data_IF_635045099332
#
_entry.id   IF_635045099332
#
_cell.length_a   1.000
_cell.length_b   1.000
_cell.length_c   1.000
_cell.angle_alpha   90.00
_cell.angle_beta   90.00
_cell.angle_gamma   90.00
#
_symmetry.space_group_name_H-M   'P 1'
#
loop_
_entity.id
_entity.type
_entity.pdbx_description
1 polymer ?
#
# COMPACT_ATOMS: atom_id res chain seq x y z
N UNK A 1 -15.09 20.39 -4.50
CA UNK A 1 -15.47 19.51 -4.88
C UNK A 1 -15.46 18.40 -4.06
N UNK A 2 -16.18 17.87 -2.97
CA UNK A 2 -15.94 16.47 -2.03
C UNK A 2 -14.99 15.49 -2.73
N UNK A 3 -14.20 15.15 -1.90
CA UNK A 3 -13.44 14.48 -1.88
C UNK A 3 -14.02 13.03 -1.76
N UNK A 4 -14.54 11.67 -2.41
CA UNK A 4 -15.04 10.54 -2.31
C UNK A 4 -14.16 9.44 -1.38
N UNK A 5 -14.01 9.50 0.14
CA UNK A 5 -13.04 8.38 0.48
C UNK A 5 -13.55 7.54 -0.03
N UNK A 6 -13.05 6.73 -0.99
CA UNK A 6 -13.29 5.06 -0.99
C UNK A 6 -12.45 4.86 -0.21
N UNK A 7 -13.46 4.13 0.75
CA UNK A 7 -12.81 3.41 1.80
C UNK A 7 -12.20 1.99 1.42
N UNK A 8 -11.33 1.07 1.27
CA UNK A 8 -10.53 0.26 0.66
C UNK A 8 -11.22 -1.05 1.47
N UNK A 9 -11.63 -2.10 0.40
CA UNK A 9 -12.28 -2.90 0.24
C UNK A 9 -12.32 -4.03 1.32
N UNK A 10 -13.21 -4.30 2.07
CA UNK A 10 -13.53 -5.35 3.22
C UNK A 10 -12.39 -6.71 2.51
N UNK A 11 -11.54 -7.50 3.17
CA UNK A 11 -11.09 -8.30 2.53
C UNK A 11 -11.77 -9.40 2.27
N UNK A 12 -12.34 -10.39 1.48
CA UNK A 12 -13.13 -11.91 1.70
C UNK A 12 -11.93 -12.27 2.23
N UNK A 13 -12.12 -12.78 3.36
CA UNK A 13 -11.51 -14.03 4.34
C UNK A 13 -12.16 -15.10 3.73
N UNK A 14 -12.29 -15.88 2.91
CA UNK A 14 -13.24 -17.08 2.34
C UNK A 14 -12.21 -17.34 0.78
N UNK A 15 -10.64 -17.95 1.47
CA UNK A 15 -10.15 -19.61 0.64
C UNK A 15 -9.26 -19.83 1.87
N UNK A 16 -8.44 -20.61 1.42
CA UNK A 16 -7.59 -21.91 2.66
C UNK A 16 -7.62 -21.96 3.98
N UNK A 17 -8.57 -22.42 4.04
CA UNK A 17 -8.76 -23.80 5.32
C UNK A 17 -8.95 -25.06 4.60
N UNK A 18 -7.87 -25.83 3.66
CA UNK A 18 -8.15 -27.37 3.50
C UNK A 18 -6.50 -27.65 3.60
N UNK A 19 -6.22 -28.88 4.47
CA UNK A 19 -4.77 -29.43 4.68
C UNK A 19 -3.78 -28.86 5.65
N UNK A 20 -3.80 -29.11 7.08
CA UNK A 20 -2.98 -29.33 7.87
C UNK A 20 -3.12 -29.45 9.31
N UNK A 21 -3.44 -30.68 9.00
CA UNK A 21 -3.66 -31.80 10.34
C UNK A 21 -3.42 -33.10 10.11
N UNK A 22 -1.81 -33.28 9.64
CA UNK A 22 -1.47 -34.44 9.11
C UNK A 22 -0.01 -34.23 9.65
N UNK A 23 0.55 -35.49 10.21
CA UNK A 23 1.78 -35.96 10.72
C UNK A 23 2.78 -35.16 12.33
N UNK A 24 3.01 -35.82 13.29
CA UNK A 24 4.35 -36.15 14.01
C UNK A 24 4.35 -36.96 14.25
N UNK A 25 5.42 -37.59 13.64
CA UNK A 25 5.67 -39.52 13.84
C UNK A 25 7.08 -39.28 14.04
N UNK A 26 7.52 -39.22 15.52
CA UNK A 26 9.00 -38.93 16.12
C UNK A 26 10.08 -40.17 15.55
N UNK A 27 11.26 -40.01 15.47
CA UNK A 27 11.71 -41.11 15.10
C UNK A 27 13.28 -40.88 16.74
N UNK A 28 13.58 -42.10 17.01
CA UNK A 28 14.39 -42.07 17.96
C UNK A 28 16.33 -42.04 17.41
N UNK A 29 16.49 -41.16 18.14
CA UNK A 29 18.10 -40.66 18.11
C UNK A 29 18.90 -40.71 19.72
N UNK A 30 19.57 -41.25 19.43
CA UNK A 30 20.51 -41.94 21.43
C UNK A 30 21.25 -41.28 21.78
N UNK A 31 21.51 -40.64 23.11
CA UNK A 31 22.69 -39.69 23.40
C UNK A 31 23.12 -40.69 24.40
N UNK A 32 24.54 -39.85 24.62
CA UNK A 32 26.29 -40.60 25.13
C UNK A 32 26.09 -40.61 26.42
N UNK A 33 26.90 -41.50 27.31
CA UNK A 33 26.73 -41.94 28.64
C UNK A 33 27.27 -41.46 30.06
N UNK A 34 27.35 -39.95 29.41
CA UNK A 34 27.01 -39.16 31.15
C UNK A 34 25.82 -38.52 31.79
N UNK A 35 24.94 -39.26 31.40
CA UNK A 35 23.22 -38.39 31.75
C UNK A 35 22.92 -39.57 32.95
N UNK A 36 23.90 -40.21 33.28
CA UNK A 36 22.66 -41.53 34.00
C UNK A 36 22.49 -41.38 35.97
N UNK A 37 23.20 -40.22 36.37
CA UNK A 37 22.64 -39.68 37.79
C UNK A 37 21.62 -38.66 37.85
N UNK A 38 21.31 -37.99 36.89
CA UNK A 38 20.18 -36.72 36.75
C UNK A 38 19.18 -37.15 36.06
N UNK A 39 19.60 -38.99 35.42
CA UNK A 39 18.25 -39.62 34.94
C UNK A 39 17.30 -40.02 36.07
N UNK A 40 17.80 -40.35 37.03
CA UNK A 40 16.58 -41.70 37.91
C UNK A 40 15.50 -40.54 38.44
N UNK A 41 15.67 -40.00 38.45
CA UNK A 41 14.45 -39.21 38.95
C UNK A 41 14.07 -38.16 37.83
N UNK A 42 14.45 -37.83 37.08
CA UNK A 42 14.03 -37.53 35.81
C UNK A 42 13.28 -39.02 34.93
N UNK A 43 13.91 -39.55 34.50
CA UNK A 43 13.37 -40.72 34.28
C UNK A 43 12.37 -41.73 34.69
N UNK A 44 12.38 -41.46 36.16
CA UNK A 44 11.30 -41.75 37.19
C UNK A 44 9.76 -41.49 36.70
N UNK A 45 10.18 -39.87 36.73
CA UNK A 45 8.83 -39.39 36.60
C UNK A 45 8.63 -38.92 34.89
N UNK A 46 9.16 -39.84 34.13
CA UNK A 46 8.98 -39.81 32.66
C UNK A 46 8.57 -40.92 32.54
N UNK A 47 8.83 -41.82 33.29
CA UNK A 47 8.60 -43.52 32.99
C UNK A 47 6.86 -43.23 33.86
N UNK A 48 7.08 -42.86 34.76
CA UNK A 48 5.82 -42.34 35.37
C UNK A 48 4.75 -41.38 34.62
N UNK A 49 5.06 -40.90 33.72
CA UNK A 49 4.77 -40.05 32.82
C UNK A 49 4.10 -40.78 31.60
N UNK A 50 5.02 -41.42 31.23
CA UNK A 50 4.68 -42.57 30.48
C UNK A 50 3.70 -43.56 30.77
N UNK A 51 3.32 -44.30 31.80
CA UNK A 51 2.83 -44.80 32.24
C UNK A 51 1.09 -44.15 32.59
N UNK A 52 1.05 -43.03 32.84
CA UNK A 52 0.08 -41.93 32.42
C UNK A 52 -0.72 -42.21 31.00
N UNK A 53 0.13 -42.11 30.22
CA UNK A 53 -0.02 -41.98 29.24
C UNK A 53 -0.36 -43.15 28.27
N UNK A 54 -0.91 -44.30 28.78
CA UNK A 54 -1.38 -45.55 28.05
C UNK A 54 -3.03 -45.67 27.57
N UNK A 55 -3.14 -45.98 26.78
CA UNK A 55 -4.34 -46.86 26.62
C UNK A 55 -5.14 -47.52 27.10
N UNK A 56 -6.11 -47.68 27.96
CA UNK A 56 -6.82 -49.17 28.10
C UNK A 56 -7.54 -50.01 26.55
N UNK A 57 -7.53 -51.14 26.95
CA UNK A 57 -7.69 -52.14 25.57
C UNK A 57 -9.58 -51.22 25.16
N UNK A 58 -10.25 -51.27 26.00
CA UNK A 58 -11.48 -50.71 25.94
C UNK A 58 -11.89 -49.59 25.23
N UNK A 59 -10.91 -48.35 25.68
CA UNK A 59 -11.10 -46.79 25.07
C UNK A 59 -10.30 -46.69 23.84
N UNK A 60 -8.96 -47.71 23.82
CA UNK A 60 -8.22 -47.63 22.64
C UNK A 60 -9.26 -48.57 21.67
N UNK A 61 -9.75 -49.51 21.69
CA UNK A 61 -10.90 -49.82 20.66
C UNK A 61 -11.57 -49.23 20.59
N UNK A 62 -12.20 -48.30 21.30
CA UNK A 62 -13.09 -47.22 20.92
C UNK A 62 -12.80 -45.97 20.06
N UNK A 63 -11.36 -45.51 20.42
CA UNK A 63 -10.68 -44.21 19.71
C UNK A 63 -10.19 -44.88 18.40
N UNK A 64 -9.97 -45.95 17.96
CA UNK A 64 -9.53 -46.66 16.99
C UNK A 64 -10.35 -46.33 15.90
N UNK A 65 -11.98 -47.10 16.37
CA UNK A 65 -13.31 -46.98 15.61
C UNK A 65 -13.75 -45.66 15.04
N UNK A 66 -13.29 -44.33 16.18
CA UNK A 66 -13.24 -43.11 15.84
C UNK A 66 -12.80 -42.71 15.09
N UNK A 67 -11.34 -43.30 14.74
CA UNK A 67 -10.55 -42.63 13.85
C UNK A 67 -11.20 -42.90 12.59
N UNK A 68 -11.50 -44.51 12.59
CA UNK A 68 -11.67 -44.92 11.16
C UNK A 68 -13.18 -44.28 10.76
N UNK A 69 -13.67 -43.76 11.80
CA UNK A 69 -15.12 -43.36 11.13
C UNK A 69 -14.86 -41.93 10.65
N UNK A 70 -13.63 -41.15 11.10
CA UNK A 70 -13.61 -39.87 10.50
C UNK A 70 -12.81 -39.88 9.46
N UNK A 71 -11.88 -40.79 8.66
CA UNK A 71 -11.21 -41.18 7.83
C UNK A 71 -12.07 -41.32 6.75
N UNK A 72 -13.44 -42.27 6.97
CA UNK A 72 -14.47 -42.48 5.97
C UNK A 72 -15.92 -41.18 6.03
N UNK A 73 -15.20 -40.02 6.66
CA UNK A 73 -15.93 -38.59 6.99
C UNK A 73 -16.78 -38.88 7.65
N UNK A 74 -17.60 -40.05 8.20
CA UNK A 74 -18.44 -40.05 9.03
C UNK A 74 -18.73 -39.45 10.70
N UNK A 75 -18.72 -38.73 10.83
CA UNK A 75 -18.59 -37.16 11.50
C UNK A 75 -19.40 -37.58 12.86
N UNK A 76 -20.85 -37.41 12.62
CA UNK A 76 -21.50 -37.98 13.25
C UNK A 76 -21.58 -39.21 14.23
N UNK A 77 -21.42 -40.17 13.34
CA UNK A 77 -20.79 -41.59 13.93
C UNK A 77 -19.64 -41.70 15.06
N UNK A 78 -18.67 -40.78 14.72
CA UNK A 78 -17.59 -40.63 15.55
C UNK A 78 -17.70 -40.04 16.48
N UNK A 79 -18.19 -38.59 16.98
CA UNK A 79 -18.45 -38.12 17.79
C UNK A 79 -19.74 -39.00 18.99
N UNK A 80 -20.32 -40.39 18.39
CA UNK A 80 -21.14 -40.74 18.75
C UNK A 80 -20.29 -41.76 19.86
N UNK A 81 -19.56 -41.92 18.87
CA UNK A 81 -18.35 -43.59 19.95
C UNK A 81 -17.47 -42.57 20.91
N UNK A 82 -17.32 -41.44 20.35
CA UNK A 82 -16.02 -40.71 21.47
C UNK A 82 -16.82 -40.58 22.78
N UNK A 83 -18.59 -40.00 22.72
CA UNK A 83 -19.49 -39.64 24.02
C UNK A 83 -19.20 -41.07 24.50
N UNK A 84 -19.14 -42.47 23.88
CA UNK A 84 -19.23 -43.29 24.76
C UNK A 84 -18.18 -43.57 25.50
N UNK A 85 -17.19 -43.28 24.92
CA UNK A 85 -15.53 -43.50 25.62
C UNK A 85 -15.34 -42.32 26.85
N UNK A 86 -15.92 -41.21 26.78
CA UNK A 86 -16.24 -39.60 27.35
C UNK A 86 -17.04 -40.24 28.31
N UNK A 87 -17.95 -40.82 28.47
CA UNK A 87 -18.96 -41.25 29.34
C UNK A 87 -18.63 -42.35 30.01
N UNK A 88 -17.56 -43.22 30.41
CA UNK A 88 -16.63 -44.13 31.11
C UNK A 88 -16.30 -43.63 32.38
N UNK A 89 -16.28 -44.02 33.48
CA UNK A 89 -16.42 -43.60 34.81
C UNK A 89 -14.71 -44.27 34.96
N UNK A 90 -14.22 -45.23 34.00
CA UNK A 90 -12.49 -45.51 34.49
C UNK A 90 -11.93 -44.78 33.02
N UNK A 91 -12.17 -43.96 32.79
CA UNK A 91 -11.36 -43.12 31.55
C UNK A 91 -10.48 -42.61 32.03
N UNK A 92 -9.39 -42.35 31.66
CA UNK A 92 -7.97 -41.50 32.67
C UNK A 92 -7.82 -40.12 31.70
N UNK A 93 -6.68 -39.63 32.51
CA UNK A 93 -6.73 -38.32 32.05
C UNK A 93 -6.00 -38.15 30.78
N UNK A 94 -5.20 -39.26 30.12
CA UNK A 94 -4.74 -39.28 28.83
C UNK A 94 -5.68 -39.80 27.59
N UNK A 95 -6.61 -40.73 27.77
CA UNK A 95 -7.82 -40.97 27.14
C UNK A 95 -8.25 -40.10 26.78
N UNK A 96 -8.86 -39.47 28.10
CA UNK A 96 -9.70 -38.22 28.04
C UNK A 96 -9.62 -37.41 27.20
N UNK A 97 -8.41 -36.92 27.57
CA UNK A 97 -7.90 -35.77 26.35
C UNK A 97 -7.84 -36.43 24.93
N UNK A 98 -7.26 -37.22 24.43
CA UNK A 98 -7.15 -37.87 23.26
C UNK A 98 -8.38 -37.73 22.30
N UNK A 99 -9.70 -38.12 23.65
CA UNK A 99 -10.60 -38.38 23.34
C UNK A 99 -11.76 -37.31 23.05
N UNK A 100 -11.30 -36.13 23.23
CA UNK A 100 -11.52 -34.90 23.59
C UNK A 100 -11.01 -34.11 22.50
N UNK A 101 -10.04 -34.24 21.95
CA UNK A 101 -8.62 -34.06 20.84
C UNK A 101 -9.92 -34.46 19.65
N UNK A 102 -9.86 -35.38 19.52
CA UNK A 102 -11.01 -36.10 18.46
C UNK A 102 -12.30 -35.98 17.99
N UNK A 103 -12.89 -35.51 18.99
CA UNK A 103 -14.24 -34.81 19.38
C UNK A 103 -14.77 -33.61 18.54
N UNK A 104 -13.81 -33.23 19.30
CA UNK A 104 -13.50 -31.48 18.99
C UNK A 104 -12.69 -31.43 17.41
N UNK A 105 -12.10 -32.22 16.71
CA UNK A 105 -12.06 -32.72 15.43
C UNK A 105 -12.96 -32.31 14.58
N UNK A 106 -14.43 -33.39 15.15
CA UNK A 106 -15.33 -34.03 14.60
C UNK A 106 -16.52 -32.87 14.72
N UNK A 107 -16.20 -32.05 15.70
CA UNK A 107 -17.17 -30.88 15.88
C UNK A 107 -16.65 -30.04 14.61
N UNK A 108 -15.44 -29.78 14.44
CA UNK A 108 -15.11 -28.61 13.76
C UNK A 108 -15.58 -28.98 12.08
N UNK A 109 -15.37 -30.02 11.84
CA UNK A 109 -16.00 -30.81 10.44
C UNK A 109 -17.49 -30.46 10.17
N UNK A 110 -18.25 -30.45 11.03
CA UNK A 110 -19.55 -30.35 11.49
C UNK A 110 -20.25 -28.65 11.69
N UNK A 111 -18.78 -27.64 11.65
CA UNK A 111 -19.45 -26.45 11.70
C UNK A 111 -19.88 -26.48 13.41
N UNK A 112 -19.58 -27.08 14.30
CA UNK A 112 -20.20 -26.94 15.33
C UNK A 112 -18.92 -26.33 16.67
N UNK A 113 -18.79 -25.51 16.20
CA UNK A 113 -17.49 -23.96 16.26
C UNK A 113 -17.23 -24.20 17.86
N UNK A 114 -18.50 -24.34 18.65
CA UNK A 114 -18.16 -23.98 20.16
C UNK A 114 -18.00 -24.93 20.77
N UNK A 115 -18.46 -26.15 20.57
CA UNK A 115 -18.13 -27.46 20.73
C UNK A 115 -16.91 -28.01 20.61
N UNK A 116 -16.45 -27.45 19.41
CA UNK A 116 -14.74 -28.08 19.18
C UNK A 116 -13.86 -27.06 20.10
N UNK A 117 -13.77 -25.98 20.16
CA UNK A 117 -13.37 -24.90 21.38
C UNK A 117 -13.23 -25.43 22.71
N UNK A 118 -14.48 -25.71 22.94
CA UNK A 118 -14.66 -26.73 24.54
C UNK A 118 -13.91 -27.99 24.60
N UNK A 119 -14.13 -28.45 23.76
CA UNK A 119 -13.23 -30.15 24.03
C UNK A 119 -11.93 -29.52 23.88
N UNK A 120 -11.36 -29.16 23.21
CA UNK A 120 -9.99 -28.70 22.92
C UNK A 120 -9.74 -28.01 24.22
N UNK A 121 -10.39 -26.89 24.58
CA UNK A 121 -10.05 -26.63 26.06
C UNK A 121 -9.88 -27.62 27.04
N UNK A 122 -10.81 -28.24 27.10
CA UNK A 122 -11.34 -29.52 27.97
C UNK A 122 -10.07 -30.37 27.95
N UNK A 123 -9.63 -30.51 26.83
CA UNK A 123 -8.40 -31.67 26.27
C UNK A 123 -6.97 -30.75 27.69
N UNK A 124 -6.98 -29.83 27.22
CA UNK A 124 -5.99 -29.30 27.70
C UNK A 124 -5.98 -28.57 29.19
N UNK A 125 -6.82 -28.74 29.89
CA UNK A 125 -7.52 -28.55 31.22
C UNK A 125 -7.11 -30.37 32.34
N UNK A 126 -6.88 -31.31 31.34
CA UNK A 126 -6.71 -32.78 31.78
C UNK A 126 -5.34 -32.76 32.39
N UNK A 127 -4.21 -31.84 31.82
CA UNK A 127 -2.90 -31.13 32.52
C UNK A 127 -1.95 -32.39 31.57
N UNK A 128 -2.43 -33.16 30.95
CA UNK A 128 -1.58 -34.69 31.00
C UNK A 128 -1.16 -34.27 29.39
N UNK A 129 -1.54 -33.44 28.39
CA UNK A 129 -1.12 -32.96 27.56
C UNK A 129 0.63 -32.04 27.43
N UNK A 130 1.78 -32.20 27.40
CA UNK A 130 3.13 -32.59 26.59
C UNK A 130 2.93 -30.69 26.02
N UNK A 131 4.04 -29.75 26.32
CA UNK A 131 4.03 -28.43 25.79
C UNK A 131 3.58 -28.35 24.13
N UNK A 132 4.01 -29.25 23.45
CA UNK A 132 4.00 -28.83 21.75
C UNK A 132 2.51 -28.95 21.84
N UNK A 133 2.18 -30.21 22.58
CA UNK A 133 0.56 -30.50 21.96
C UNK A 133 0.36 -29.36 22.70
N UNK A 134 0.08 -29.22 24.02
CA UNK A 134 -0.97 -27.82 24.27
C UNK A 134 -0.55 -26.42 23.39
N UNK A 135 0.60 -26.00 22.90
CA UNK A 135 0.52 -24.93 22.03
C UNK A 135 0.17 -24.93 20.65
N UNK A 136 0.25 -26.65 19.90
CA UNK A 136 -0.55 -27.07 18.77
C UNK A 136 -2.21 -26.23 19.28
N UNK A 137 -2.38 -26.80 20.33
CA UNK A 137 -3.76 -27.10 20.25
C UNK A 137 -4.49 -25.65 20.82
N UNK A 138 -3.42 -24.75 21.53
CA UNK A 138 -4.14 -23.48 21.59
C UNK A 138 -4.36 -22.71 20.34
N UNK A 139 -3.22 -22.68 19.70
CA UNK A 139 -3.00 -22.43 17.91
C UNK A 139 -4.13 -22.61 17.16
N UNK A 140 -4.79 -23.92 17.75
CA UNK A 140 -5.65 -24.23 17.11
C UNK A 140 -7.19 -23.54 17.07
N UNK A 141 -7.15 -23.63 17.92
CA UNK A 141 -8.13 -22.90 18.93
C UNK A 141 -8.52 -21.55 18.62
N UNK A 142 -7.20 -20.89 19.00
CA UNK A 142 -7.42 -19.15 18.50
C UNK A 142 -7.05 -18.97 17.12
N UNK A 143 -6.96 -19.87 16.33
CA UNK A 143 -7.16 -19.91 14.88
C UNK A 143 -8.71 -19.88 14.20
N UNK A 144 -9.47 -20.61 15.13
CA UNK A 144 -10.69 -21.03 14.78
C UNK A 144 -11.39 -20.00 14.92
N UNK A 145 -11.00 -19.27 16.67
CA UNK A 145 -11.89 -18.11 17.21
C UNK A 145 -11.53 -16.83 16.34
N UNK A 146 -10.46 -16.86 15.58
CA UNK A 146 -10.29 -15.30 14.56
C UNK A 146 -11.17 -15.57 13.99
N UNK A 147 -11.36 -17.01 12.48
CA UNK A 147 -12.19 -17.20 11.90
C UNK A 147 -13.63 -16.79 12.06
N UNK A 148 -14.10 -17.01 13.37
CA UNK A 148 -15.42 -16.74 13.68
C UNK A 148 -15.53 -15.30 14.38
N UNK A 149 -14.48 -14.19 13.94
CA UNK A 149 -14.83 -12.99 14.53
C UNK A 149 -14.38 -12.79 15.63
N UNK A 150 -13.86 -13.75 16.24
CA UNK A 150 -13.66 -13.50 17.91
C UNK A 150 -12.57 -13.40 17.91
N UNK A 151 -12.35 -12.10 17.93
CA UNK A 151 -10.99 -11.64 17.47
C UNK A 151 -9.99 -11.70 19.15
N UNK A 152 -10.77 -11.14 20.09
CA UNK A 152 -10.19 -10.96 21.01
C UNK A 152 -9.62 -12.29 21.90
N UNK A 153 -10.44 -13.22 21.67
CA UNK A 153 -10.53 -14.58 22.58
C UNK A 153 -9.65 -15.28 21.73
N UNK A 154 -9.46 -15.42 20.34
CA UNK A 154 -8.28 -15.98 19.50
C UNK A 154 -6.81 -15.28 19.55
N UNK A 155 -6.56 -13.95 19.77
CA UNK A 155 -5.52 -13.60 20.23
C UNK A 155 -4.93 -14.23 21.24
N UNK A 156 -5.92 -14.18 22.31
CA UNK A 156 -5.20 -14.43 23.66
C UNK A 156 -4.92 -15.50 23.96
N UNK A 157 -5.84 -16.57 23.12
CA UNK A 157 -5.10 -17.94 22.98
C UNK A 157 -3.88 -18.57 22.40
N UNK A 158 -3.65 -17.40 21.00
CA UNK A 158 -2.46 -17.78 20.30
C UNK A 158 -1.17 -17.15 21.42
N UNK A 159 -1.62 -16.10 22.05
CA UNK A 159 -0.44 -15.41 22.81
C UNK A 159 -0.14 -16.21 23.80
N UNK A 160 -1.04 -17.35 24.73
CA UNK A 160 -0.78 -17.94 25.92
C UNK A 160 -0.19 -18.97 24.97
N UNK A 161 -0.14 -19.69 23.88
CA UNK A 161 0.79 -20.53 23.09
C UNK A 161 1.71 -19.70 22.85
N UNK A 162 2.12 -18.62 22.24
CA UNK A 162 3.61 -17.97 22.12
C UNK A 162 4.19 -17.53 23.55
N UNK A 163 3.70 -17.84 25.06
CA UNK A 163 4.27 -17.53 26.09
C UNK A 163 4.96 -18.95 26.56
N UNK A 164 4.09 -20.03 26.20
CA UNK A 164 4.65 -21.16 26.65
C UNK A 164 5.65 -21.75 25.27
N UNK A 165 6.12 -21.34 24.51
CA UNK A 165 7.11 -21.44 23.59
C UNK A 165 7.14 -21.48 22.54
N UNK A 166 5.65 -21.47 22.01
CA UNK A 166 5.59 -21.65 20.47
C UNK A 166 6.15 -20.18 19.55
N UNK A 167 6.55 -21.09 18.53
CA UNK A 167 7.09 -19.75 17.20
C UNK A 167 5.74 -18.87 16.62
N UNK A 168 5.93 -18.15 16.74
CA UNK A 168 4.88 -17.35 15.85
C UNK A 168 5.78 -17.04 14.55
N UNK A 169 5.73 -18.22 13.76
CA UNK A 169 6.48 -18.03 12.14
C UNK A 169 5.50 -16.96 11.17
N UNK A 170 5.57 -16.32 10.11
CA UNK A 170 5.30 -15.26 9.50
C UNK A 170 3.71 -15.33 9.25
N UNK A 171 3.46 -16.23 9.15
CA UNK A 171 1.71 -16.32 8.32
C UNK A 171 0.61 -16.46 10.18
N UNK A 172 1.24 -16.95 11.34
CA UNK A 172 0.81 -16.90 12.40
C UNK A 172 0.69 -15.12 12.87
N UNK A 173 1.75 -14.50 12.58
CA UNK A 173 2.24 -12.68 12.81
C UNK A 173 1.08 -12.10 11.84
N UNK A 174 0.99 -12.86 10.23
CA UNK A 174 0.01 -12.32 9.71
C UNK A 174 -1.42 -12.22 10.28
N UNK A 175 -1.70 -13.43 10.71
CA UNK A 175 -2.91 -13.34 11.15
C UNK A 175 -3.56 -12.72 12.49
N UNK A 176 -2.16 -12.64 13.54
CA UNK A 176 -2.44 -11.87 14.73
C UNK A 176 -2.60 -10.48 14.32
N UNK A 177 -1.50 -9.96 13.36
CA UNK A 177 -1.85 -8.61 12.96
C UNK A 177 -3.20 -8.08 12.32
N UNK A 178 -3.56 -9.62 11.82
CA UNK A 178 -5.18 -8.83 11.06
C UNK A 178 -6.15 -9.39 12.44
N UNK A 179 -6.28 -9.78 13.06
CA UNK A 179 -7.05 -9.87 14.13
C UNK A 179 -7.05 -9.08 15.23
N UNK A 180 -5.15 -8.36 15.57
CA UNK A 180 -5.50 -7.05 16.00
C UNK A 180 -6.14 -5.96 15.57
N UNK A 181 -6.09 -5.95 13.99
CA UNK A 181 -6.61 -4.75 13.54
C UNK A 181 -8.32 -4.44 13.45
N UNK A 182 -8.93 -6.39 13.28
CA UNK A 182 -10.27 -6.14 13.05
C UNK A 182 -11.10 -5.85 14.73
N UNK A 183 -9.63 -5.98 15.75
CA UNK A 183 -10.59 -5.38 17.23
C UNK A 183 -10.17 -4.18 17.29
N UNK A 184 -9.95 -3.49 16.63
CA UNK A 184 -9.16 -2.00 16.56
C UNK A 184 -8.29 -1.52 17.55
N UNK A 185 -6.91 -2.63 17.68
CA UNK A 185 -6.33 -2.87 18.83
C UNK A 185 -4.68 -2.79 17.46
N UNK A 186 -4.94 -1.36 16.96
CA UNK A 186 -3.51 -1.57 16.35
C UNK A 186 -2.03 -1.11 16.84
N UNK A 187 -2.03 -0.32 18.20
CA UNK A 187 -1.09 -0.26 18.86
C UNK A 187 0.00 -1.97 19.39
N UNK A 188 -1.28 -2.60 19.58
CA UNK A 188 -0.79 -3.91 20.21
C UNK A 188 -0.35 -4.83 19.12
N UNK A 189 -1.41 -4.77 17.77
CA UNK A 189 -1.21 -5.41 16.46
C UNK A 189 0.22 -5.30 15.61
N UNK A 190 0.67 -3.76 15.83
CA UNK A 190 1.53 -3.43 15.03
C UNK A 190 3.34 -4.33 14.61
N UNK A 191 3.83 -4.71 16.02
CA UNK A 191 4.72 -5.95 16.44
C UNK A 191 4.46 -6.85 15.38
N UNK A 192 3.25 -7.60 15.05
CA UNK A 192 3.38 -8.53 14.41
C UNK A 192 2.75 -8.27 13.08
N UNK A 193 2.67 -6.80 12.74
CA UNK A 193 2.52 -6.91 11.19
C UNK A 193 3.97 -6.49 10.53
N UNK A 194 4.95 -5.85 11.61
CA UNK A 194 6.71 -5.61 11.78
C UNK A 194 7.01 -7.02 11.72
N UNK A 195 6.92 -7.78 12.53
CA UNK A 195 7.25 -9.51 12.11
C UNK A 195 6.76 -10.13 11.31
N UNK A 196 5.53 -9.89 10.40
CA UNK A 196 5.20 -10.97 9.72
C UNK A 196 6.40 -10.47 8.08
N UNK A 197 6.35 -8.97 8.21
CA UNK A 197 7.06 -7.69 7.29
C UNK A 197 8.83 -8.08 6.80
N UNK A 198 9.15 -8.56 8.29
CA UNK A 198 10.54 -8.42 8.52
C UNK A 198 10.94 -10.36 8.10
N UNK A 199 10.15 -11.02 8.27
CA UNK A 199 10.53 -12.49 8.73
C UNK A 199 9.53 -13.26 6.86
N UNK A 200 9.32 -12.34 6.71
CA UNK A 200 9.07 -13.04 4.95
C UNK A 200 10.05 -13.11 3.86
N UNK A 201 10.82 -14.03 3.48
CA UNK A 201 11.21 -13.92 1.97
C UNK A 201 10.75 -15.08 1.35
N UNK A 202 10.20 -14.11 -0.15
CA UNK A 202 10.02 -13.20 -0.42
C UNK A 202 9.19 -13.01 0.05
N UNK A 203 9.64 -10.79 0.16
CA UNK A 203 8.59 -10.31 0.78
C UNK A 203 7.21 -9.94 -0.66
N UNK A 204 6.24 -10.65 -0.49
CA UNK A 204 4.96 -10.34 -1.13
C UNK A 204 3.95 -8.79 -0.83
N UNK A 205 3.17 -8.49 -1.91
CA UNK A 205 2.49 -7.21 -1.93
C UNK A 205 1.52 -7.27 -0.34
N UNK A 206 1.34 -8.68 -0.01
CA UNK A 206 0.54 -8.36 1.32
C UNK A 206 0.90 -8.33 2.56
N UNK A 207 2.46 -8.34 2.82
CA UNK A 207 3.24 -8.17 3.60
C UNK A 207 3.67 -6.25 4.12
N UNK A 208 3.48 -5.91 2.24
CA UNK A 208 3.30 -4.64 2.64
C UNK A 208 2.19 -3.91 2.54
N UNK A 209 1.11 -4.41 2.25
CA UNK A 209 0.25 -3.88 2.42
C UNK A 209 -0.61 -4.07 3.95
N UNK A 210 -0.27 -4.90 4.51
CA UNK A 210 -0.81 -4.85 6.18
C UNK A 210 0.21 -4.22 6.61
N UNK A 211 0.94 -3.69 6.52
CA UNK A 211 2.20 -2.56 7.72
C UNK A 211 1.76 -1.15 7.13
N UNK A 212 1.93 -0.94 5.75
CA UNK A 212 1.17 0.24 5.40
C UNK A 212 -0.12 0.48 6.17
N UNK A 213 -0.99 -0.43 6.07
CA UNK A 213 -2.84 -0.09 6.51
C UNK A 213 -1.70 -0.18 8.05
N UNK A 214 -1.26 -0.59 8.86
CA UNK A 214 -1.01 -0.30 9.97
C UNK A 214 -0.02 1.39 10.60
N UNK A 215 0.45 1.88 9.67
CA UNK A 215 1.40 2.75 9.57
C UNK A 215 0.31 3.90 9.51
N UNK A 216 -0.73 3.54 8.76
CA UNK A 216 -1.51 4.34 8.54
C UNK A 216 -2.57 4.48 9.63
N UNK A 217 -2.77 3.54 9.93
CA UNK A 217 -3.67 3.91 11.03
C UNK A 217 -3.30 4.39 12.35
N UNK A 218 -2.19 4.37 12.74
CA UNK A 218 -0.85 4.80 13.83
C UNK A 218 -0.62 6.68 13.61
N UNK A 219 -0.96 7.27 12.36
CA UNK A 219 -0.54 8.32 12.18
C UNK A 219 1.43 8.40 11.66
N UNK A 220 1.83 6.68 11.48
CA UNK A 220 3.37 7.19 10.91
C UNK A 220 3.48 7.46 9.57
N UNK A 221 3.42 8.72 9.44
CA UNK A 221 3.42 8.86 8.19
C UNK A 221 5.06 8.62 7.56
N UNK A 222 6.04 9.41 8.53
CA UNK A 222 7.59 8.23 7.81
C UNK A 222 7.48 6.86 7.69
N UNK A 223 7.01 6.22 8.30
CA UNK A 223 7.42 4.33 7.92
C UNK A 223 6.22 4.15 6.60
N UNK A 224 5.15 5.11 6.30
CA UNK A 224 4.12 4.83 4.94
C UNK A 224 5.19 5.35 3.85
N UNK A 225 5.80 6.71 4.03
CA UNK A 225 6.79 7.09 3.07
C UNK A 225 7.56 5.66 2.84
N UNK A 226 8.44 5.33 3.50
CA UNK A 226 9.92 4.55 3.65
C UNK A 226 8.68 3.36 2.44
N UNK A 227 7.69 2.53 3.72
CA UNK A 227 6.99 1.28 2.80
C UNK A 227 6.83 1.51 1.08
N UNK A 228 5.77 2.57 1.14
CA UNK A 228 5.63 2.92 -0.66
C UNK A 228 6.36 3.00 -1.14
N UNK A 229 7.62 3.49 -0.99
CA UNK A 229 9.20 3.84 -1.63
C UNK A 229 9.92 2.51 -1.59
N UNK A 230 9.52 1.39 -0.91
CA UNK A 230 10.07 -0.02 -0.84
C UNK A 230 9.06 -0.51 -1.98
N UNK A 231 7.42 -0.23 -1.96
CA UNK A 231 7.23 -0.79 -3.09
C UNK A 231 7.35 -0.36 -4.47
N UNK A 232 7.41 0.64 -4.99
CA UNK A 232 7.71 1.66 -6.05
C UNK A 232 8.83 1.12 -6.53
N UNK A 233 9.95 0.70 -5.70
CA UNK A 233 11.51 0.24 -6.00
C UNK A 233 10.59 -1.52 -6.58
N UNK A 234 10.24 -1.94 -5.81
CA UNK A 234 9.79 -3.63 -6.28
C UNK A 234 9.07 -3.44 -7.59
N UNK A 235 7.83 -2.75 -7.29
CA UNK A 235 7.00 -2.55 -8.52
C UNK A 235 6.67 -1.20 -9.56
N UNK A 236 7.61 -1.38 -10.33
CA UNK A 236 8.32 0.01 -10.62
C UNK A 236 7.28 0.17 -12.15
N UNK A 237 6.35 -0.60 -12.71
CA UNK A 237 5.62 -0.63 -13.28
C UNK A 237 4.33 0.10 -12.78
N UNK A 238 4.05 -0.53 -11.76
CA UNK A 238 2.90 0.08 -11.36
C UNK A 238 2.04 1.60 -10.57
N UNK A 239 1.75 2.49 -11.90
CA UNK A 239 1.38 3.18 -11.71
C UNK A 239 0.69 4.14 -9.97
N UNK A 240 -0.11 3.22 -10.02
CA UNK A 240 -0.79 3.50 -8.58
C UNK A 240 0.03 3.56 -7.53
N UNK A 241 1.16 2.71 -7.52
CA UNK A 241 2.22 3.02 -6.10
C UNK A 241 2.72 4.07 -6.27
N UNK A 242 3.45 4.53 -7.34
CA UNK A 242 4.29 5.94 -7.85
C UNK A 242 3.65 6.84 -7.23
N UNK A 243 2.11 7.02 -7.85
CA UNK A 243 0.87 8.27 -7.64
C UNK A 243 0.51 8.98 -6.27
N UNK A 244 0.45 7.77 -5.64
CA UNK A 244 0.29 7.12 -3.95
C UNK A 244 1.83 8.18 -3.51
N UNK A 245 2.77 7.62 -3.62
CA UNK A 245 3.96 8.19 -3.16
C UNK A 245 4.19 9.54 -3.67
N UNK A 246 3.75 9.89 -4.35
CA UNK A 246 3.98 11.41 -5.09
C UNK A 246 2.92 12.55 -4.13
N UNK A 247 2.09 11.82 -3.92
CA UNK A 247 0.85 12.20 -2.93
C UNK A 247 0.86 12.32 -1.60
N UNK A 248 1.86 11.43 -1.31
CA UNK A 248 1.99 11.30 0.25
C UNK A 248 3.36 12.75 0.47
N UNK A 249 4.28 13.02 -0.31
CA UNK A 249 5.26 13.65 -0.43
C UNK A 249 4.80 15.07 -0.06
N UNK A 250 3.99 15.16 -1.29
CA UNK A 250 3.51 16.36 -1.33
C UNK A 250 2.60 17.08 -0.34
N UNK A 251 1.75 16.46 0.13
CA UNK A 251 1.02 16.30 1.67
C UNK A 251 1.98 16.39 2.98
N UNK A 252 2.86 16.16 2.75
CA UNK A 252 4.10 16.13 3.67
C UNK A 252 5.30 17.39 3.91
N UNK A 253 4.82 18.13 3.19
CA UNK A 253 6.11 19.11 2.77
C UNK A 253 6.87 18.92 2.02
N UNK A 254 6.75 17.97 1.17
CA UNK A 254 8.38 17.29 0.22
C UNK A 254 7.49 17.50 -1.34
N UNK A 255 6.96 18.65 -1.38
CA UNK A 255 6.77 19.13 -2.70
C UNK A 255 7.76 18.68 -3.99
N UNK A 256 9.05 18.94 -3.00
CA UNK A 256 10.37 18.77 -4.91
C UNK A 256 10.47 17.06 -4.92
N UNK A 257 10.55 16.25 -3.96
CA UNK A 257 10.65 14.74 -3.82
C UNK A 257 9.11 14.95 -5.07
N UNK A 258 8.01 15.34 -4.65
CA UNK A 258 7.05 14.39 -5.44
C UNK A 258 7.26 14.85 -7.11
N UNK A 259 7.65 15.62 -6.74
CA UNK A 259 7.86 16.32 -8.85
C UNK A 259 9.20 15.58 -9.14
N UNK A 260 10.01 15.24 -8.28
CA UNK A 260 10.81 13.95 -8.71
C UNK A 260 10.38 12.72 -9.22
N UNK A 261 9.37 12.18 -8.14
CA UNK A 261 8.44 11.22 -8.14
C UNK A 261 7.60 11.29 -9.43
N UNK A 262 7.34 12.79 -9.84
CA UNK A 262 6.07 12.45 -11.37
C UNK A 262 7.14 12.76 -12.71
N UNK A 263 8.65 12.91 -12.32
CA UNK A 263 9.09 13.22 -13.49
C UNK A 263 9.59 11.39 -13.89
N UNK A 264 10.35 10.87 -12.55
CA UNK A 264 10.69 9.21 -12.90
C UNK A 264 8.93 8.34 -13.71
N UNK A 265 7.91 8.59 -13.25
CA UNK A 265 6.56 8.44 -13.45
C UNK A 265 6.41 8.51 -15.11
N UNK A 266 7.11 9.59 -15.91
CA UNK A 266 6.55 10.36 -17.12
C UNK A 266 7.83 9.79 -17.71
N UNK A 267 9.12 9.43 -17.54
CA UNK A 267 10.12 8.70 -18.35
C UNK A 267 9.86 7.17 -18.04
N UNK A 268 8.84 6.66 -17.50
CA UNK A 268 8.94 5.30 -17.48
C UNK A 268 7.63 4.88 -18.29
N UNK A 269 6.97 6.59 -19.04
CA UNK A 269 5.39 5.98 -19.76
C UNK A 269 4.34 5.66 -18.94
N UNK A 270 4.33 6.21 -17.53
CA UNK A 270 3.12 5.90 -16.53
C UNK A 270 2.23 7.02 -16.70
N UNK A 271 2.46 8.09 -17.39
CA UNK A 271 1.60 9.80 -17.18
C UNK A 271 1.33 9.49 -18.77
N UNK A 272 -0.07 9.00 -18.70
CA UNK A 272 -0.91 8.96 -20.23
C UNK A 272 -1.51 9.62 -20.56
N UNK A 273 -2.51 10.34 -19.71
CA UNK A 273 -2.88 11.34 -19.82
C UNK A 273 -2.50 12.98 -20.15
N UNK A 274 -3.46 13.96 -20.73
CA UNK A 274 -2.82 15.12 -21.25
C UNK A 274 -2.84 15.91 -19.70
N UNK A 275 -3.87 15.64 -19.02
CA UNK A 275 -3.88 16.80 -17.42
C UNK A 275 -2.70 16.15 -16.45
N UNK A 276 -1.95 14.92 -16.64
CA UNK A 276 -0.49 14.57 -16.08
C UNK A 276 0.58 15.08 -16.34
N UNK A 277 0.62 15.14 -17.62
CA UNK A 277 1.66 15.85 -18.30
C UNK A 277 1.67 17.97 -18.40
N UNK A 278 0.31 18.10 -18.51
CA UNK A 278 0.48 19.71 -18.11
C UNK A 278 0.93 19.86 -16.75
N UNK A 279 0.48 19.30 -15.77
CA UNK A 279 0.68 19.37 -14.46
C UNK A 279 2.39 19.24 -14.14
N UNK A 280 2.74 17.93 -15.07
CA UNK A 280 4.04 18.21 -14.81
C UNK A 280 5.17 19.08 -15.46
N UNK A 281 4.90 19.69 -16.68
CA UNK A 281 5.29 20.60 -17.21
C UNK A 281 4.89 21.84 -16.76
N UNK A 282 3.43 22.32 -15.70
CA UNK A 282 3.79 23.35 -14.86
C UNK A 282 4.85 23.32 -13.15
N UNK A 283 4.92 22.19 -13.15
CA UNK A 283 5.97 21.95 -11.63
C UNK A 283 7.54 22.23 -12.66
N UNK A 284 7.66 21.53 -13.65
CA UNK A 284 8.74 22.24 -14.19
C UNK A 284 8.98 24.28 -14.18
N UNK A 285 8.10 24.58 -14.97
CA UNK A 285 7.98 25.96 -14.88
C UNK A 285 7.86 26.55 -13.39
N UNK A 286 7.43 25.84 -12.21
CA UNK A 286 7.11 26.67 -10.99
C UNK A 286 8.70 26.50 -10.15
N UNK A 287 9.47 25.17 -10.61
CA UNK A 287 10.73 25.28 -10.19
C UNK A 287 12.18 25.54 -11.26
N UNK A 288 11.57 26.67 -11.69
CA UNK A 288 12.67 27.54 -12.64
C UNK A 288 13.43 26.71 -13.37
N UNK A 289 12.36 25.83 -14.39
CA UNK A 289 13.27 24.68 -15.23
C UNK A 289 12.07 24.50 -16.75
N UNK A 290 12.01 26.05 -16.78
CA UNK A 290 10.64 26.27 -18.23
C UNK A 290 11.49 25.47 -19.20
N UNK A 291 12.26 25.36 -19.60
CA UNK A 291 12.98 24.96 -20.76
C UNK A 291 12.37 23.27 -20.94
N UNK A 292 12.94 22.86 -20.08
CA UNK A 292 12.42 21.22 -19.75
C UNK A 292 11.00 21.05 -20.26
N UNK A 293 9.79 21.64 -19.19
CA UNK A 293 8.86 21.45 -19.05
C UNK A 293 7.80 21.67 -20.67
N UNK A 294 8.96 23.27 -21.36
CA UNK A 294 8.32 23.53 -22.65
C UNK A 294 8.34 22.60 -23.79
N UNK A 295 9.86 21.79 -23.50
CA UNK A 295 10.14 20.66 -24.19
C UNK A 295 9.38 19.79 -24.46
N UNK A 296 8.73 19.10 -23.10
CA UNK A 296 8.06 18.38 -22.79
C UNK A 296 6.36 18.97 -22.90
N UNK A 297 5.96 19.62 -23.04
CA UNK A 297 5.02 20.22 -23.29
C UNK A 297 4.59 20.15 -24.99
N UNK A 298 5.31 21.18 -25.56
CA UNK A 298 5.40 21.20 -27.03
C UNK A 298 5.67 19.40 -27.28
N UNK A 299 6.37 18.61 -27.13
CA UNK A 299 6.59 17.15 -27.77
C UNK A 299 5.39 16.15 -27.63
N UNK A 300 4.49 16.58 -26.67
CA UNK A 300 3.15 15.94 -25.78
C UNK A 300 1.97 16.85 -26.43
N UNK A 301 2.17 17.70 -27.12
CA UNK A 301 1.19 18.51 -27.84
C UNK A 301 1.51 17.88 -29.33
N UNK A 302 2.72 17.72 -30.25
CA UNK A 302 2.57 17.22 -31.36
C UNK A 302 2.65 15.72 -31.46
N UNK A 303 2.71 14.92 -30.14
CA UNK A 303 2.35 13.60 -30.13
C UNK A 303 0.58 13.58 -29.96
N UNK A 304 -0.02 14.60 -30.06
CA UNK A 304 -1.57 14.37 -29.91
C UNK A 304 -1.98 13.72 -28.09
N UNK A 305 -0.93 13.54 -27.11
CA UNK A 305 -1.40 13.28 -26.23
C UNK A 305 -1.62 14.49 -25.01
N UNK A 306 -1.06 15.65 -25.30
CA UNK A 306 -1.79 17.30 -24.80
C UNK A 306 -2.45 17.80 -25.77
N UNK A 307 -3.83 17.83 -25.65
CA UNK A 307 -4.59 18.99 -26.54
C UNK A 307 -4.06 20.18 -26.82
N UNK A 308 -3.97 20.82 -27.75
CA UNK A 308 -3.12 22.06 -28.22
C UNK A 308 -4.84 23.37 -28.14
N UNK A 309 -5.64 23.19 -26.60
CA UNK A 309 -6.27 24.33 -26.12
C UNK A 309 -5.33 25.70 -26.20
N UNK A 310 -6.53 26.39 -26.47
CA UNK A 310 -5.83 27.77 -25.25
C UNK A 310 -5.08 27.72 -24.32
N UNK A 311 -5.49 27.28 -23.23
CA UNK A 311 -4.67 27.27 -22.21
C UNK A 311 -3.66 26.48 -22.28
N UNK A 312 -3.59 25.50 -22.67
CA UNK A 312 -1.61 24.76 -22.98
C UNK A 312 -0.75 25.56 -24.32
N UNK A 313 -1.95 25.92 -25.14
CA UNK A 313 -0.63 26.31 -26.09
C UNK A 313 -0.07 28.37 -25.07
N UNK A 314 -1.19 28.65 -24.11
CA UNK A 314 -0.39 30.00 -23.48
C UNK A 314 0.49 29.20 -22.38
N UNK A 315 0.17 28.22 -21.59
CA UNK A 315 1.33 27.80 -21.00
C UNK A 315 2.49 27.54 -21.81
N UNK A 316 2.48 26.95 -23.12
CA UNK A 316 3.55 26.67 -23.96
C UNK A 316 4.57 28.38 -24.26
N UNK A 317 3.56 28.93 -24.58
CA UNK A 317 4.30 30.40 -24.63
C UNK A 317 5.14 31.10 -23.29
N UNK A 318 4.55 31.00 -22.79
CA UNK A 318 4.95 31.63 -21.36
C UNK A 318 5.94 30.77 -20.94
N UNK A 319 6.02 29.81 -21.05
CA UNK A 319 7.64 28.81 -20.61
C UNK A 319 8.59 28.98 -21.68
N UNK A 320 8.31 28.98 -23.22
CA UNK A 320 9.36 29.89 -23.74
C UNK A 320 10.28 30.63 -23.75
N UNK A 321 9.03 31.90 -23.55
CA UNK A 321 9.69 32.93 -22.54
C UNK A 321 10.47 32.92 -22.02
N UNK A 322 10.03 32.34 -20.76
CA UNK A 322 10.51 32.30 -19.30
C UNK A 322 11.93 31.74 -19.25
N UNK A 323 12.11 30.65 -20.35
CA UNK A 323 13.40 30.21 -20.94
C UNK A 323 14.24 31.41 -22.10
N UNK A 324 13.44 32.65 -22.39
CA UNK A 324 14.50 33.06 -23.01
C UNK A 324 14.43 32.51 -24.48
N UNK A 325 13.97 31.30 -24.93
CA UNK A 325 13.71 30.78 -26.58
C UNK A 325 13.20 31.25 -27.12
N UNK A 326 13.60 32.40 -27.62
CA UNK A 326 12.38 33.53 -28.53
C UNK A 326 11.99 32.71 -29.86
N UNK A 327 13.00 32.00 -30.33
CA UNK A 327 12.88 31.55 -31.74
C UNK A 327 11.51 30.48 -31.48
N UNK A 328 11.05 29.57 -30.21
CA UNK A 328 10.62 28.98 -30.50
C UNK A 328 8.96 29.44 -29.47
N UNK A 329 9.33 31.00 -29.16
CA UNK A 329 7.99 31.33 -28.43
C UNK A 329 7.20 31.87 -29.15
N UNK A 330 8.08 32.41 -30.11
CA UNK A 330 7.29 33.42 -31.10
C UNK A 330 6.16 32.60 -32.63
N UNK A 331 6.23 31.52 -32.83
CA UNK A 331 5.70 30.69 -33.59
C UNK A 331 4.11 30.40 -32.54
N UNK A 332 4.47 30.09 -31.31
CA UNK A 332 3.51 29.40 -30.45
C UNK A 332 2.57 30.86 -29.86
N UNK A 333 2.67 32.36 -29.72
CA UNK A 333 2.80 33.36 -29.51
C UNK A 333 1.79 34.02 -30.72
N UNK A 334 2.29 33.51 -31.70
CA UNK A 334 1.77 34.20 -33.46
C UNK A 334 0.14 33.26 -32.63
N UNK A 335 0.57 31.72 -33.19
CA UNK A 335 -0.91 31.26 -32.77
C UNK A 335 -1.71 31.39 -31.89
N UNK A 336 -1.10 31.36 -30.37
CA UNK A 336 -1.78 32.21 -29.68
C UNK A 336 -2.78 33.38 -29.64
N UNK A 337 -1.94 34.69 -30.12
CA UNK A 337 -3.00 35.19 -30.22
C UNK A 337 -3.91 35.46 -31.92
N UNK A 338 -3.75 34.58 -32.70
CA UNK A 338 -4.72 34.13 -33.75
C UNK A 338 -5.61 33.91 -33.03
N UNK A 339 -5.13 32.73 -32.19
CA UNK A 339 -6.94 31.49 -31.46
C UNK A 339 -7.38 32.89 -30.68
N UNK A 340 -6.89 33.44 -30.09
CA UNK A 340 -7.72 34.53 -28.99
C UNK A 340 -8.39 35.62 -29.32
N UNK A 341 -7.60 36.39 -30.57
CA UNK A 341 -7.81 37.63 -30.82
C UNK A 341 -7.56 39.11 -29.76
N UNK A 342 -6.69 38.36 -28.56
CA UNK A 342 -6.66 39.06 -27.90
C UNK A 342 -5.74 40.03 -27.49
N UNK A 343 -5.45 41.64 -27.38
CA UNK A 343 -4.78 42.32 -27.57
C UNK A 343 -3.73 42.06 -26.70
N UNK A 344 -3.39 41.85 -25.28
CA UNK A 344 -2.37 41.05 -24.63
C UNK A 344 -1.64 39.74 -25.27
N UNK A 345 -2.08 39.12 -26.07
CA UNK A 345 -2.04 38.27 -26.69
C UNK A 345 -0.61 38.08 -28.01
N UNK A 346 -1.11 39.79 -28.39
CA UNK A 346 -0.70 40.63 -29.78
C UNK A 346 0.86 41.15 -28.66
N UNK A 347 0.76 41.47 -27.68
CA UNK A 347 1.46 42.99 -27.18
C UNK A 347 2.37 41.55 -26.64
N UNK A 348 2.48 40.38 -26.16
CA UNK A 348 3.42 39.35 -25.60
C UNK A 348 4.10 38.82 -27.00
N UNK A 349 3.58 39.20 -28.21
CA UNK A 349 4.12 38.51 -29.26
C UNK A 349 5.01 39.46 -30.07
N UNK A 350 4.56 40.44 -29.37
CA UNK A 350 5.35 42.18 -29.93
C UNK A 350 6.21 42.13 -29.13
N UNK A 351 5.74 42.11 -27.83
CA UNK A 351 7.58 41.62 -26.72
C UNK A 351 8.57 40.67 -27.51
N UNK A 352 8.19 39.42 -27.56
CA UNK A 352 9.39 38.30 -27.96
C UNK A 352 9.69 38.70 -29.29
N UNK A 353 9.21 39.64 -30.18
CA UNK A 353 9.69 39.93 -31.78
C UNK A 353 10.70 41.06 -31.27
N UNK A 354 10.69 42.14 -30.38
CA UNK A 354 11.64 43.01 -29.87
C UNK A 354 12.60 42.37 -29.05
N UNK A 355 13.06 41.32 -28.22
CA UNK A 355 13.55 40.57 -28.09
C UNK A 355 14.39 39.99 -28.83
N UNK A 356 13.92 39.40 -29.78
CA UNK A 356 14.57 38.63 -31.18
C UNK A 356 15.35 39.45 -32.34
N UNK A 357 15.47 40.89 -32.19
CA UNK A 357 15.51 41.80 -32.73
C UNK A 357 14.90 41.84 -34.40
N UNK A 358 13.64 41.81 -34.36
CA UNK A 358 12.76 41.56 -35.33
C UNK A 358 11.61 42.85 -35.27
N UNK A 359 12.65 44.17 -35.37
CA UNK A 359 11.88 45.99 -35.29
C UNK A 359 10.66 45.86 -35.90
N UNK A 360 10.45 45.51 -37.27
CA UNK A 360 9.60 45.90 -37.53
C UNK A 360 8.49 45.18 -37.50
N UNK A 361 8.82 43.29 -37.62
CA UNK A 361 7.53 42.70 -37.03
C UNK A 361 6.98 43.02 -35.80
N UNK A 362 7.52 43.08 -34.39
CA UNK A 362 7.39 44.00 -33.29
C UNK A 362 6.59 45.25 -33.64
N UNK A 363 6.51 45.93 -34.15
CA UNK A 363 6.24 47.72 -34.30
C UNK A 363 4.65 47.04 -35.02
N UNK A 364 4.57 46.11 -36.11
CA UNK A 364 3.67 45.66 -36.31
C UNK A 364 2.45 44.49 -35.04
N UNK A 365 3.36 43.88 -34.36
CA UNK A 365 2.41 43.43 -33.47
C UNK A 365 1.60 44.38 -32.15
N UNK A 366 2.55 45.23 -31.60
CA UNK A 366 2.18 45.89 -31.17
C UNK A 366 1.29 46.83 -31.05
N UNK A 367 1.03 47.36 -32.26
CA UNK A 367 -0.24 48.29 -32.94
C UNK A 367 -1.08 47.41 -32.89
N UNK A 368 -0.87 46.34 -33.40
CA UNK A 368 -1.96 45.07 -33.60
C UNK A 368 -2.62 44.80 -32.53
N UNK A 369 -1.81 44.91 -31.48
CA UNK A 369 -2.24 44.61 -29.60
C UNK A 369 -3.12 46.20 -29.47
N UNK A 370 -2.72 47.15 -29.43
CA UNK A 370 -2.94 48.57 -29.06
C UNK A 370 -4.19 48.64 -29.93
N UNK A 371 -4.48 48.43 -31.13
CA UNK A 371 -5.76 48.31 -31.84
C UNK A 371 -6.96 47.81 -31.69
N UNK A 372 -6.10 46.40 -30.72
CA UNK A 372 -7.41 45.50 -30.31
C UNK A 372 -7.79 45.71 -28.64
N UNK A 373 -6.97 46.61 -27.94
CA UNK A 373 -7.24 46.97 -26.75
C UNK A 373 -7.20 45.74 -25.80
N UNK A 374 -8.15 46.32 -24.47
CA UNK A 374 -7.83 45.01 -23.12
C UNK A 374 -6.83 44.78 -22.87
N UNK A 375 -5.16 46.06 -23.14
CA UNK A 375 -4.15 45.80 -22.43
C UNK A 375 -3.76 46.03 -20.87
N UNK A 376 -3.79 45.24 -19.98
CA UNK A 376 -3.16 45.36 -18.46
C UNK A 376 -2.21 46.76 -18.38
N UNK A 377 -1.66 46.78 -19.21
CA UNK A 377 -0.54 48.03 -19.78
C UNK A 377 -0.60 48.88 -20.54
N UNK A 378 -1.50 49.35 -21.19
CA UNK A 378 -1.25 50.06 -22.28
C UNK A 378 -0.59 51.12 -22.50
N UNK A 379 0.14 52.35 -21.23
CA UNK A 379 1.09 53.21 -21.55
C UNK A 379 2.16 52.49 -21.79
N UNK A 380 2.74 51.16 -21.11
CA UNK A 380 3.85 50.73 -21.51
C UNK A 380 4.11 50.03 -22.79
N UNK A 381 2.67 49.30 -23.50
CA UNK A 381 2.98 48.75 -24.72
C UNK A 381 3.06 50.29 -25.51
N UNK A 382 2.82 51.40 -25.43
CA UNK A 382 2.65 52.81 -26.08
C UNK A 382 4.40 53.19 -25.70
N UNK A 383 4.74 52.85 -24.41
CA UNK A 383 6.52 52.84 -24.99
C UNK A 383 7.22 51.87 -25.24
N UNK A 384 6.81 51.01 -25.21
CA UNK A 384 7.76 49.81 -26.16
C UNK A 384 8.05 50.21 -27.25
N UNK A 385 6.63 50.81 -28.06
CA UNK A 385 6.12 50.92 -29.80
C UNK A 385 7.41 52.51 -29.70
N UNK A 386 7.06 52.87 -28.91
CA UNK A 386 8.43 54.49 -29.10
C UNK A 386 9.52 53.90 -28.99
N UNK A 387 10.12 53.13 -28.48
CA UNK A 387 11.41 52.84 -28.60
C UNK A 387 11.95 51.75 -29.54
N UNK A 388 11.06 50.98 -29.94
CA UNK A 388 11.34 50.50 -31.51
C UNK A 388 11.31 51.11 -32.26
N UNK A 389 10.30 52.45 -32.72
CA UNK A 389 10.42 53.40 -33.18
C UNK A 389 11.54 54.43 -33.66
N UNK A 390 11.87 54.66 -32.68
CA UNK A 390 13.17 55.20 -32.17
C UNK A 390 15.14 54.10 -32.99
N UNK A 391 14.58 53.50 -32.27
CA UNK A 391 15.82 52.57 -32.93
C UNK A 391 15.88 51.94 -34.26
N UNK A 392 14.01 52.23 -34.88
CA UNK A 392 14.41 51.83 -36.42
C UNK A 392 14.74 53.25 -36.81
N UNK A 393 15.15 54.69 -36.49
CA UNK A 393 15.38 55.58 -36.87
C UNK A 393 14.10 56.60 -37.13
N UNK A 394 12.80 56.06 -36.69
CA UNK A 394 11.65 56.93 -36.75
C UNK A 394 11.09 57.84 -36.02
N UNK A 395 11.92 58.85 -35.89
CA UNK A 395 12.00 59.69 -34.77
C UNK A 395 10.65 60.62 -34.72
N UNK A 396 10.12 60.75 -35.05
CA UNK A 396 8.74 61.76 -34.73
C UNK A 396 7.86 60.42 -34.67
N UNK A 397 7.15 59.49 -34.89
CA UNK A 397 6.73 58.31 -34.77
C UNK A 397 6.39 57.62 -33.43
N UNK A 398 8.12 58.18 -32.61
CA UNK A 398 8.62 57.46 -31.88
C UNK A 398 7.70 58.62 -30.50
N UNK A 399 8.32 59.74 -31.01
CA UNK A 399 7.27 60.66 -30.31
C UNK A 399 6.10 60.43 -30.25
N UNK A 400 5.61 60.74 -31.21
CA UNK A 400 3.82 60.44 -31.33
C UNK A 400 3.63 59.41 -29.92
N UNK A 401 4.50 58.09 -29.84
CA UNK A 401 4.21 56.87 -29.62
C UNK A 401 4.23 57.20 -28.00
N UNK A 402 5.58 57.84 -27.54
CA UNK A 402 5.67 58.34 -25.81
C UNK A 402 4.55 59.52 -25.80
N UNK A 403 4.24 60.48 -25.82
CA UNK A 403 2.91 61.10 -25.94
C UNK A 403 1.79 60.69 -25.75
N UNK A 404 1.69 59.41 -26.32
CA UNK A 404 0.75 58.72 -25.95
C UNK A 404 0.72 57.69 -25.36
N UNK A 405 1.68 57.23 -24.37
CA UNK A 405 1.93 56.73 -23.30
C UNK A 405 1.92 57.31 -22.34
N UNK A 406 2.07 58.44 -22.30
CA UNK A 406 1.98 59.68 -21.24
C UNK A 406 0.60 59.97 -20.56
N UNK A 407 -0.15 59.58 -21.22
CA UNK A 407 -1.74 59.68 -21.46
C UNK A 407 -2.55 58.88 -20.49
N UNK A 408 -2.15 57.46 -20.04
CA UNK A 408 -2.55 56.63 -19.55
C UNK A 408 -1.47 56.41 -17.98
#
# INVERSE_FOLDING_TARGET
>A
MMLSTNAPGRFPLRLLMAAACSAGLLGLMTPDADAQRRNQNDAQSEEEAAADRTFSAEIGEIVLRAQELQSNDQWGESITQLDRALGRSGINNYERAIALQLRGRAYYETERLDSAIRDWRDAIATGILNTDETVGLRINIGQLLIANERYNEGIDEIQAAARAGGEINERLAMMLAQAYAQADRFPEGLRYAEQAYNGANPKERRHFNLVLYYYQSLDRTADQMRIIGEMAARWPTEKNIWTSYASLLAQNDREEDAFEVNKIMYINGMLTEGREIERLAQYYSFYDLPYRGASILEREMNAGRVERTQSNVELLANMWRQAREWDRAIPVLRTLAEMTNAGENYLKLGEALYQQGELQAATSAIESALNRGGLRQTGNAWVLLGNIRYELGERQSAIEAFDRGAQF
#
